data_IF_907117363261
#
_entry.id   IF_907117363261
#
_cell.length_a   1.000
_cell.length_b   1.000
_cell.length_c   1.000
_cell.angle_alpha   90.00
_cell.angle_beta   90.00
_cell.angle_gamma   90.00
#
_symmetry.space_group_name_H-M   'P 1'
#
loop_
_entity.id
_entity.type
_entity.pdbx_description
1 polymer ?
#
# COMPACT_ATOMS: atom_id res chain seq x y z
N UNK A 1 11.28 1.61 -4.03
CA UNK A 1 11.33 2.58 -4.47
C UNK A 1 10.28 4.29 -4.50
N UNK A 2 9.30 4.08 -4.84
CA UNK A 2 8.57 5.47 -5.07
C UNK A 2 7.83 5.74 -4.11
N UNK A 3 6.76 4.53 -3.53
CA UNK A 3 6.21 4.62 -1.85
C UNK A 3 6.86 5.36 -0.78
N UNK A 4 8.27 4.96 -0.64
CA UNK A 4 9.14 5.71 0.70
C UNK A 4 9.15 7.24 0.22
N UNK A 5 9.57 8.01 -1.44
CA UNK A 5 9.49 9.14 -1.84
C UNK A 5 8.42 9.54 -1.55
N UNK A 6 6.79 8.76 -1.50
CA UNK A 6 5.52 9.68 -1.45
C UNK A 6 5.66 9.80 0.04
N UNK A 7 6.03 8.90 1.03
CA UNK A 7 5.60 9.28 2.72
C UNK A 7 7.29 10.70 2.70
N UNK A 8 8.32 10.41 2.61
CA UNK A 8 9.08 11.83 2.46
C UNK A 8 8.29 12.89 2.13
N UNK A 9 7.82 12.86 1.57
CA UNK A 9 6.83 14.35 0.74
C UNK A 9 5.55 14.63 1.61
N UNK A 10 4.63 13.69 2.10
CA UNK A 10 4.12 14.09 2.98
C UNK A 10 4.39 14.03 4.53
N UNK A 11 5.59 14.02 4.80
CA UNK A 11 6.30 14.28 6.05
C UNK A 11 7.20 15.78 6.12
N UNK A 12 7.27 15.94 4.67
CA UNK A 12 7.64 17.55 4.38
C UNK A 12 5.92 18.35 4.01
N UNK A 13 5.21 18.05 3.98
CA UNK A 13 4.05 18.70 3.92
C UNK A 13 3.37 18.51 5.50
N UNK A 14 3.79 17.75 5.79
CA UNK A 14 3.24 17.65 7.69
C UNK A 14 3.47 18.94 7.96
N UNK A 15 4.87 19.10 8.10
CA UNK A 15 5.64 20.17 8.43
C UNK A 15 5.22 21.51 8.15
N UNK A 16 4.71 21.69 7.03
CA UNK A 16 4.24 23.12 6.00
C UNK A 16 2.87 23.15 6.37
N UNK A 17 2.08 22.27 6.59
CA UNK A 17 0.27 22.63 6.32
C UNK A 17 0.07 22.27 7.80
N UNK A 18 -1.39 23.04 7.55
CA UNK A 18 -2.09 22.65 8.52
C UNK A 18 -3.21 21.41 8.82
N UNK A 19 -3.13 21.05 10.32
CA UNK A 19 -3.04 19.22 10.93
C UNK A 19 -4.23 18.87 9.50
N UNK A 20 -5.42 19.44 9.66
CA UNK A 20 -7.15 19.14 8.88
C UNK A 20 -6.30 19.03 7.14
N UNK A 21 -5.57 19.70 6.56
CA UNK A 21 -4.88 19.80 5.55
C UNK A 21 -4.52 18.22 4.73
N UNK A 22 -3.60 18.31 5.95
CA UNK A 22 -2.80 17.14 6.00
C UNK A 22 -3.72 15.79 6.03
N UNK A 23 -4.31 15.61 6.42
CA UNK A 23 -5.55 14.86 6.62
C UNK A 23 -6.39 14.56 5.28
N UNK A 24 -6.68 15.53 4.88
CA UNK A 24 -7.42 16.02 3.37
C UNK A 24 -6.49 15.41 2.55
N UNK A 25 -5.22 15.82 2.63
CA UNK A 25 -4.14 15.50 1.19
C UNK A 25 -4.28 13.77 1.45
N UNK A 26 -4.01 13.55 2.68
CA UNK A 26 -3.92 11.93 2.61
C UNK A 26 -5.10 11.27 2.06
N UNK A 27 -6.06 11.63 2.59
CA UNK A 27 -7.61 11.15 1.47
C UNK A 27 -7.40 11.26 0.07
N UNK A 28 -7.40 12.57 0.04
CA UNK A 28 -7.51 12.96 -1.53
C UNK A 28 -6.68 12.12 -2.21
N UNK A 29 -5.07 11.93 -2.46
CA UNK A 29 -4.41 11.36 -2.51
C UNK A 29 -4.68 9.89 -2.34
N UNK A 30 -5.11 9.64 -1.46
CA UNK A 30 -5.68 7.63 -1.48
C UNK A 30 -6.96 7.48 -2.40
N UNK A 31 -7.50 8.07 -2.06
CA UNK A 31 -8.66 8.34 -2.96
C UNK A 31 -8.35 8.36 -4.69
N UNK A 32 -7.60 9.43 -5.05
CA UNK A 32 -7.34 9.15 -6.30
C UNK A 32 -6.25 8.06 -6.89
N UNK A 33 -5.34 8.05 -6.01
CA UNK A 33 -4.90 5.91 -6.13
C UNK A 33 -5.84 5.08 -6.49
N UNK A 34 -6.63 4.76 -6.11
CA UNK A 34 -8.06 3.77 -6.23
C UNK A 34 -8.67 4.29 -7.42
N UNK A 35 -8.95 5.20 -7.51
CA UNK A 35 -9.69 5.90 -8.47
C UNK A 35 -8.95 5.05 -9.99
N UNK A 36 -7.49 5.39 -10.07
CA UNK A 36 -6.96 4.90 -10.89
C UNK A 36 -6.62 3.54 -11.68
N UNK A 37 -6.22 2.98 -10.17
CA UNK A 37 -6.76 1.06 -10.06
C UNK A 37 -7.84 0.64 -10.48
N UNK A 38 -8.92 1.21 -10.49
CA UNK A 38 -10.25 0.81 -11.30
C UNK A 38 -10.63 1.00 -12.52
N UNK A 39 -9.65 2.06 -12.95
CA UNK A 39 -9.90 3.28 -14.52
C UNK A 39 -8.69 1.61 -15.47
N UNK A 40 -7.89 1.52 -14.46
CA UNK A 40 -7.15 0.56 -15.40
C UNK A 40 -7.68 -0.86 -15.55
N UNK A 41 -8.39 -1.54 -14.09
CA UNK A 41 -8.91 -2.97 -14.01
C UNK A 41 -10.60 -2.98 -14.56
N UNK A 42 -10.61 -2.17 -16.04
CA UNK A 42 -12.16 -2.35 -16.51
C UNK A 42 -12.37 -4.16 -16.84
N UNK A 43 -11.40 -4.64 -17.07
CA UNK A 43 -11.82 -6.20 -17.63
C UNK A 43 -11.98 -6.86 -16.53
N UNK A 44 -11.47 -7.11 -15.53
CA UNK A 44 -11.69 -7.50 -14.51
C UNK A 44 -12.29 -7.41 -13.25
N UNK A 45 -13.10 -8.25 -12.69
CA UNK A 45 -14.12 -8.29 -10.97
C UNK A 45 -13.26 -7.73 -10.21
N UNK A 46 -13.14 -6.28 -9.70
CA UNK A 46 -11.70 -6.25 -8.70
C UNK A 46 -12.58 -7.23 -7.45
N UNK A 47 -10.99 -7.44 -6.57
CA UNK A 47 -11.68 -7.97 -5.14
C UNK A 47 -10.46 -7.82 -4.31
N UNK A 48 -10.60 -7.86 -3.06
CA UNK A 48 -9.96 -7.31 -2.19
C UNK A 48 -8.29 -8.01 -1.86
N UNK A 49 -8.36 -8.90 -2.76
CA UNK A 49 -7.04 -9.82 -2.71
C UNK A 49 -6.54 -9.19 -3.72
N UNK A 50 -6.53 -8.70 -4.79
CA UNK A 50 -6.00 -7.70 -5.66
C UNK A 50 -4.90 -6.62 -5.35
N UNK A 51 -5.95 -6.05 -4.29
CA UNK A 51 -5.01 -4.75 -3.94
C UNK A 51 -3.36 -5.02 -3.25
N UNK A 52 -3.19 -6.25 -2.93
CA UNK A 52 -1.88 -6.89 -1.84
C UNK A 52 -0.86 -6.24 -3.18
N UNK A 53 -0.90 -6.73 -4.59
CA UNK A 53 -0.27 -6.21 -5.90
C UNK A 53 -0.25 -4.97 -6.01
N UNK A 54 -1.09 -3.84 -5.74
CA UNK A 54 -1.03 -2.60 -5.15
C UNK A 54 -0.46 -1.81 -4.81
N UNK A 55 -0.51 -2.30 -3.50
CA UNK A 55 0.43 -1.94 -2.28
C UNK A 55 1.44 -1.95 -2.08
N UNK A 56 2.31 -1.06 -1.06
CA UNK A 56 3.42 -1.35 -0.60
C UNK A 56 3.30 -2.15 0.78
N UNK A 57 2.76 -3.08 1.11
CA UNK A 57 2.65 -4.04 2.04
C UNK A 57 3.09 -5.84 1.78
N UNK A 58 3.54 -6.35 2.53
CA UNK A 58 4.34 -7.58 2.12
C UNK A 58 3.01 -8.52 2.21
N UNK A 59 1.87 -8.15 3.19
CA UNK A 59 0.94 -9.15 3.14
C UNK A 59 -0.25 -8.27 3.93
N UNK A 60 -1.41 -9.21 3.20
CA UNK A 60 -2.55 -7.94 3.46
C UNK A 60 -3.48 -9.62 3.97
N UNK A 61 -4.03 -9.37 5.08
CA UNK A 61 -4.99 -10.56 5.90
C UNK A 61 -6.38 -10.23 6.28
N UNK A 62 -7.65 -11.27 5.74
CA UNK A 62 -8.61 -10.79 5.94
C UNK A 62 -9.29 -11.61 7.57
N UNK A 63 -9.28 -11.22 8.40
CA UNK A 63 -9.87 -11.74 9.51
C UNK A 63 -11.66 -11.90 9.75
N UNK A 64 -12.27 -12.91 9.67
CA UNK A 64 -13.66 -12.74 10.27
C UNK A 64 -14.30 -13.50 11.24
N UNK A 65 -14.24 -12.74 12.11
CA UNK A 65 -14.67 -12.88 13.82
C UNK A 65 -16.44 -12.94 14.03
N UNK A 66 -17.06 -13.25 14.80
CA UNK A 66 -18.09 -13.77 15.11
C UNK A 66 -19.13 -12.03 14.83
N UNK A 67 -18.46 -11.38 15.34
CA UNK A 67 -18.81 -9.75 15.14
C UNK A 67 -18.00 -8.80 14.41
N UNK A 68 -16.96 -8.95 14.29
CA UNK A 68 -15.74 -8.42 13.59
C UNK A 68 -15.33 -9.09 12.39
N UNK A 69 -15.30 -7.64 11.03
CA UNK A 69 -14.42 -8.50 10.37
C UNK A 69 -13.26 -7.10 10.27
N UNK A 70 -11.54 -7.91 10.21
CA UNK A 70 -10.86 -6.61 9.84
C UNK A 70 -9.87 -7.18 8.53
N UNK A 71 -9.10 -6.13 8.26
CA UNK A 71 -8.14 -5.81 6.86
C UNK A 71 -6.94 -5.80 7.55
N UNK A 72 -6.19 -6.76 7.99
CA UNK A 72 -4.81 -6.52 8.75
C UNK A 72 -3.56 -6.39 7.28
N UNK A 73 -2.68 -5.45 8.00
CA UNK A 73 -1.86 -5.24 6.72
C UNK A 73 -0.54 -5.12 7.63
N UNK A 74 0.77 -5.95 6.38
CA UNK A 74 2.32 -6.00 6.90
C UNK A 74 3.32 -5.03 6.17
N UNK A 75 2.87 -3.56 6.85
CA UNK A 75 3.75 -2.51 6.61
C UNK A 75 5.11 -2.87 6.88
N UNK A 76 5.82 -2.58 5.54
CA UNK A 76 7.34 -3.18 5.62
C UNK A 76 8.24 -1.91 6.31
N UNK A 77 7.76 -1.13 7.10
CA UNK A 77 7.93 0.30 7.68
C UNK A 77 8.08 0.31 9.27
N UNK A 78 9.26 1.18 9.67
CA UNK A 78 9.59 1.42 10.77
C UNK A 78 9.68 2.89 11.30
N UNK A 79 9.66 3.27 12.15
CA UNK A 79 9.73 4.49 12.71
C UNK A 79 8.87 5.08 12.29
N UNK A 80 9.51 6.61 11.75
CA UNK A 80 8.38 7.73 11.66
C UNK A 80 7.72 7.88 10.64
N UNK A 81 8.32 6.88 9.72
CA UNK A 81 7.68 6.53 8.49
C UNK A 81 6.55 5.74 8.63
N UNK A 82 6.39 4.92 9.28
CA UNK A 82 5.21 3.94 9.81
C UNK A 82 4.18 4.33 9.98
N UNK A 83 3.72 6.02 10.69
CA UNK A 83 2.78 6.63 11.01
C UNK A 83 2.10 6.93 9.83
N UNK A 84 3.41 7.74 8.85
CA UNK A 84 2.32 8.09 7.41
C UNK A 84 1.63 6.89 6.64
N UNK A 85 2.78 5.87 6.56
CA UNK A 85 2.66 4.76 6.09
C UNK A 85 1.39 3.85 6.53
N UNK A 86 0.77 4.00 7.99
CA UNK A 86 -0.39 3.59 7.92
C UNK A 86 -1.36 4.04 7.55
N UNK A 87 -1.73 5.54 8.19
CA UNK A 87 -2.50 6.79 7.86
C UNK A 87 -2.76 6.14 6.30
N UNK A 88 -1.90 6.52 5.00
CA UNK A 88 -2.30 6.46 3.49
C UNK A 88 -2.76 5.19 3.15
N UNK A 89 -1.74 3.68 3.92
CA UNK A 89 -2.34 2.75 3.44
C UNK A 89 -4.09 1.89 3.98
N UNK A 90 -3.96 2.70 5.00
CA UNK A 90 -5.36 2.27 5.91
C UNK A 90 -6.78 3.03 4.79
N UNK A 91 -6.27 4.21 4.66
CA UNK A 91 -7.05 5.38 3.75
C UNK A 91 -7.20 4.64 2.30
N UNK A 92 -5.72 4.47 1.44
CA UNK A 92 -6.19 3.52 0.11
C UNK A 92 -7.51 2.14 0.70
N UNK A 93 -6.95 1.25 1.48
CA UNK A 93 -7.73 -0.12 1.95
C UNK A 93 -9.21 0.48 1.81
N UNK A 94 -9.44 1.42 3.35
CA UNK A 94 -11.05 1.69 2.73
C UNK A 94 -11.21 2.15 1.96
N UNK A 95 -11.07 3.34 0.94
CA UNK A 95 -11.89 3.50 -0.42
C UNK A 95 -11.20 2.28 -1.68
N UNK A 96 -10.75 1.38 -1.50
CA UNK A 96 -10.67 0.53 -2.54
C UNK A 96 -11.95 -0.43 -1.94
N UNK A 97 -12.13 -0.93 -0.58
CA UNK A 97 -13.09 -1.35 -0.46
C UNK A 97 -14.50 -1.10 -0.24
N UNK A 98 -14.58 0.14 0.15
CA UNK A 98 -15.92 1.13 0.10
C UNK A 98 -16.58 1.02 -1.55
N UNK A 99 -15.17 0.73 -2.64
CA UNK A 99 -15.73 0.77 -3.96
C UNK A 99 -15.69 -0.20 -4.43
N UNK A 100 -15.60 -1.94 -3.96
CA UNK A 100 -15.93 -3.14 -4.05
C UNK A 100 -17.12 -3.59 -3.47
N UNK A 101 -17.53 -2.62 -2.34
CA UNK A 101 -18.21 -3.28 -1.68
C UNK A 101 -19.37 -1.85 -1.30
N UNK A 102 -20.29 -0.99 -2.15
CA UNK A 102 -20.59 0.47 -1.72
C UNK A 102 -21.53 0.33 -0.72
N UNK A 103 -21.81 -0.97 -0.44
CA UNK A 103 -22.65 -0.49 1.00
C UNK A 103 -22.05 -0.60 2.51
N UNK A 104 -20.93 -0.97 2.48
CA UNK A 104 -19.75 -1.16 3.38
C UNK A 104 -19.60 0.45 4.22
N UNK A 105 -19.83 0.35 5.30
CA UNK A 105 -20.13 1.20 6.36
C UNK A 105 -18.37 2.08 6.96
N UNK A 106 -18.71 3.29 7.68
CA UNK A 106 -17.51 3.16 8.09
C UNK A 106 -16.76 2.43 8.64
N UNK A 107 -15.26 2.09 9.33
CA UNK A 107 -14.70 1.18 10.08
C UNK A 107 -15.20 1.55 11.75
N UNK A 108 -15.30 0.77 12.17
CA UNK A 108 -15.42 0.60 13.56
C UNK A 108 -14.39 1.09 14.55
N UNK A 109 -13.20 0.54 14.04
CA UNK A 109 -11.76 0.86 14.52
C UNK A 109 -10.47 0.24 13.42
N UNK A 110 -9.25 1.71 14.17
CA UNK A 110 -8.51 1.17 13.64
C UNK A 110 -7.09 0.68 14.54
N UNK A 111 -6.82 0.12 13.74
CA UNK A 111 -5.07 -0.96 14.21
C UNK A 111 -4.45 -0.36 14.17
N UNK A 112 -3.41 0.52 15.11
CA UNK A 112 -1.74 1.08 14.76
C UNK A 112 -0.77 0.29 14.96
N UNK A 113 0.09 0.05 14.52
CA UNK A 113 1.68 -0.73 14.95
C UNK A 113 2.44 0.47 15.46
N UNK A 114 1.68 1.64 14.96
CA UNK A 114 2.80 3.07 15.92
C UNK A 114 2.46 3.32 16.94
N UNK A 115 3.17 3.28 17.85
CA UNK A 115 3.16 3.26 19.34
C UNK A 115 2.67 4.89 19.94
N UNK A 116 3.50 5.48 19.04
CA UNK A 116 3.00 7.25 19.87
C UNK A 116 1.95 7.92 19.50
N UNK A 117 1.12 8.74 20.39
CA UNK A 117 0.10 9.06 20.18
C UNK A 117 -0.23 10.47 20.02
N UNK A 118 1.33 11.29 20.01
CA UNK A 118 1.58 12.44 20.04
C UNK A 118 1.36 13.07 18.34
N UNK A 119 1.82 11.99 17.55
CA UNK A 119 1.34 12.27 16.31
C UNK A 119 -0.05 12.24 15.41
N UNK A 120 -0.72 11.91 16.32
CA UNK A 120 -2.15 11.28 16.15
C UNK A 120 -2.26 13.09 16.33
N UNK A 121 -2.57 13.09 18.10
CA UNK A 121 -2.55 14.28 18.38
C UNK A 121 -2.41 16.03 17.81
N UNK A 122 -1.03 15.84 17.41
CA UNK A 122 -0.90 16.59 16.41
C UNK A 122 -1.59 17.06 14.87
N UNK A 123 -2.02 15.94 14.72
CA UNK A 123 -2.88 16.30 13.19
C UNK A 123 -4.22 16.52 13.71
N UNK A 124 -5.03 16.71 15.14
CA UNK A 124 -6.36 17.12 15.27
C UNK A 124 -7.20 16.04 14.90
N UNK A 125 -6.61 14.58 15.15
CA UNK A 125 -7.99 13.88 14.28
C UNK A 125 -8.91 13.74 15.07
N UNK A 126 -10.28 14.50 14.62
CA UNK A 126 -11.16 14.59 15.06
C UNK A 126 -11.73 13.04 14.82
N UNK A 127 -11.29 12.39 15.74
CA UNK A 127 -11.78 10.73 14.96
C UNK A 127 -13.22 10.43 15.51
N UNK A 128 -14.15 10.00 15.29
CA UNK A 128 -15.41 9.42 15.70
C UNK A 128 -15.27 8.17 16.07
N UNK A 129 -14.46 7.10 15.22
CA UNK A 129 -13.79 5.83 15.04
C UNK A 129 -12.57 6.11 15.78
N UNK A 130 -12.55 4.71 16.71
CA UNK A 130 -11.66 4.57 17.58
C UNK A 130 -9.89 4.02 17.17
N UNK A 131 -8.98 4.85 17.57
CA UNK A 131 -7.66 4.18 17.07
C UNK A 131 -7.02 3.61 18.52
N UNK A 132 -6.28 2.58 17.69
CA UNK A 132 -5.58 1.60 18.96
C UNK A 132 -3.90 1.74 18.62
N UNK A 133 -3.11 2.29 19.62
CA UNK A 133 -1.81 2.19 19.23
C UNK A 133 -1.20 1.41 19.49
N UNK A 134 0.25 0.74 18.94
CA UNK A 134 0.89 -0.49 19.94
C UNK A 134 0.87 -1.64 18.81
N UNK A 135 -0.54 -1.95 18.19
CA UNK A 135 -1.17 -3.29 17.81
C UNK A 135 -0.12 -3.81 17.35
N UNK A 136 0.11 -5.31 17.32
CA UNK A 136 0.85 -6.31 16.25
C UNK A 136 0.71 -5.66 15.15
N UNK A 137 -0.47 -5.68 14.29
CA UNK A 137 -0.68 -5.12 13.34
C UNK A 137 -1.53 -4.06 12.83
N UNK A 138 -1.59 -3.51 11.54
CA UNK A 138 -2.10 -2.11 11.08
C UNK A 138 -3.24 -2.96 10.21
N UNK A 139 -4.27 -2.36 11.41
CA UNK A 139 -6.07 -3.23 10.57
C UNK A 139 -7.15 -1.82 10.58
N UNK A 140 -8.34 -1.94 9.69
CA UNK A 140 -9.40 -1.74 9.05
C UNK A 140 -10.14 -2.83 9.97
N UNK A 141 -11.05 -2.41 11.11
CA UNK A 141 -12.12 -3.47 11.64
C UNK A 141 -13.64 -2.70 11.21
N UNK A 142 -14.57 -3.55 10.61
CA UNK A 142 -15.98 -3.50 10.58
C UNK A 142 -16.90 -4.39 11.15
N UNK A 143 -17.77 -3.86 11.32
CA UNK A 143 -18.69 -4.81 11.83
C UNK A 143 -19.02 -6.12 10.47
N UNK A 144 -19.45 -7.25 11.01
CA UNK A 144 -19.80 -8.25 9.78
C UNK A 144 -20.81 -7.78 9.37
N UNK A 145 -21.29 -8.01 8.17
CA UNK A 145 -22.65 -7.64 7.51
C UNK A 145 -24.01 -8.48 7.98
N UNK A 146 -23.65 -10.31 8.09
CA UNK A 146 -24.43 -10.78 8.44
C UNK A 146 -23.88 -12.24 9.05
N UNK A 147 -25.17 -12.64 10.05
CA UNK A 147 -24.31 -13.67 10.93
C UNK A 147 -24.54 -14.76 10.54
N UNK A 148 -23.88 -16.12 11.41
CA UNK A 148 -24.12 -17.41 11.59
C UNK A 148 -23.23 -18.57 11.15
N UNK A 149 -21.76 -17.97 10.97
CA UNK A 149 -21.15 -19.29 10.94
C UNK A 149 -19.97 -19.00 12.46
N UNK A 150 -20.03 -19.39 13.31
CA UNK A 150 -18.70 -19.82 14.68
C UNK A 150 -17.24 -19.93 13.74
N UNK A 151 -17.21 -19.73 12.56
CA UNK A 151 -15.88 -20.57 12.21
C UNK A 151 -15.03 -18.66 12.00
N UNK A 152 -14.08 -18.43 12.89
CA UNK A 152 -13.33 -17.85 12.53
C UNK A 152 -12.66 -18.34 11.27
N UNK A 153 -12.76 -17.24 10.36
CA UNK A 153 -11.84 -17.35 9.19
C UNK A 153 -10.63 -16.37 8.60
N UNK A 154 -9.86 -16.95 8.07
CA UNK A 154 -8.46 -16.08 8.05
C UNK A 154 -7.68 -16.51 6.25
N UNK A 155 -8.11 -15.27 5.61
CA UNK A 155 -7.11 -15.82 4.51
C UNK A 155 -5.81 -15.25 4.45
N UNK A 156 -4.88 -15.17 3.86
CA UNK A 156 -3.58 -14.41 4.08
C UNK A 156 -3.39 -14.23 2.50
N UNK A 157 -2.96 -13.21 2.19
CA UNK A 157 -2.08 -12.81 0.43
C UNK A 157 -1.05 -11.98 0.48
N UNK A 158 0.22 -12.86 0.28
CA UNK A 158 1.34 -12.32 0.40
C UNK A 158 1.47 -11.29 -0.86
N UNK A 159 2.47 -10.49 -0.79
CA UNK A 159 2.10 -9.52 -2.01
C UNK A 159 3.52 -10.60 -2.92
N UNK A 160 3.01 -10.50 -3.96
CA UNK A 160 3.74 -10.96 -5.20
C UNK A 160 5.37 -10.79 -5.19
N UNK A 161 6.29 -11.65 -5.10
CA UNK A 161 7.33 -11.11 -4.81
C UNK A 161 7.73 -11.58 -6.51
N UNK A 162 7.94 -10.05 -7.09
CA UNK A 162 8.17 -9.56 -8.60
C UNK A 162 9.44 -10.26 -8.52
N UNK A 163 9.75 -10.67 -9.97
CA UNK A 163 10.74 -11.30 -9.96
C UNK A 163 12.24 -9.92 -11.15
N UNK A 164 13.47 -9.97 -10.88
CA UNK A 164 13.97 -8.90 -11.47
C UNK A 164 13.70 -8.48 -12.69
N UNK A 165 13.38 -9.29 -13.11
CA UNK A 165 13.11 -9.26 -15.15
C UNK A 165 11.69 -8.16 -14.65
N UNK A 166 10.62 -8.51 -14.35
CA UNK A 166 9.04 -7.74 -13.78
C UNK A 166 9.67 -7.01 -13.29
N UNK A 167 10.44 -6.74 -12.45
CA UNK A 167 10.77 -4.98 -11.84
C UNK A 167 11.62 -4.31 -13.22
N UNK A 168 12.21 -4.68 -13.49
CA UNK A 168 13.24 -3.86 -14.76
C UNK A 168 12.25 -3.78 -15.82
N UNK A 169 10.88 -4.78 -16.44
CA UNK A 169 9.86 -4.32 -17.22
C UNK A 169 9.21 -3.59 -16.64
N UNK A 170 8.64 -3.33 -15.87
CA UNK A 170 8.46 -2.32 -14.97
C UNK A 170 8.79 -0.42 -15.31
N UNK A 171 9.74 -0.51 -14.42
CA UNK A 171 10.94 0.07 -14.58
C UNK A 171 10.87 1.14 -15.83
N UNK A 172 11.09 -0.04 -16.20
CA UNK A 172 11.39 0.76 -18.25
C UNK A 172 10.05 1.10 -19.08
N UNK A 173 8.99 0.30 -18.18
CA UNK A 173 7.34 1.25 -18.95
C UNK A 173 7.46 2.66 -18.06
N UNK A 174 7.61 2.89 -17.49
CA UNK A 174 7.52 4.39 -16.72
C UNK A 174 8.98 5.34 -17.15
N UNK A 175 9.53 4.73 -17.75
CA UNK A 175 10.90 5.41 -18.41
C UNK A 175 10.81 6.32 -19.61
N UNK A 176 10.42 7.58 -19.88
CA UNK A 176 10.57 8.57 -20.62
C UNK A 176 11.48 8.62 -21.74
N UNK A 177 12.21 7.52 -22.92
CA UNK A 177 12.93 7.87 -23.42
C UNK A 177 13.72 6.30 -23.64
N UNK A 178 12.62 5.60 -23.19
CA UNK A 178 13.09 3.88 -23.38
C UNK A 178 13.82 3.48 -24.57
N UNK A 179 13.98 3.80 -25.56
CA UNK A 179 14.38 3.36 -26.92
C UNK A 179 16.16 3.25 -27.04
N UNK A 180 16.59 3.89 -26.14
CA UNK A 180 18.34 4.13 -25.68
C UNK A 180 18.61 3.93 -24.53
N UNK A 181 17.76 3.68 -23.91
CA UNK A 181 18.44 3.42 -22.47
C UNK A 181 19.65 2.36 -22.20
N UNK A 182 20.87 2.52 -21.70
CA UNK A 182 21.89 1.10 -20.98
C UNK A 182 21.59 1.13 -19.76
N UNK A 183 21.85 -0.15 -19.81
CA UNK A 183 21.90 -0.87 -18.54
C UNK A 183 22.33 -0.11 -17.20
N UNK A 184 23.76 0.42 -17.49
CA UNK A 184 24.51 1.55 -16.80
C UNK A 184 23.76 2.44 -16.51
N UNK A 185 23.06 3.50 -17.30
CA UNK A 185 21.95 4.69 -17.03
C UNK A 185 20.86 3.93 -16.07
N UNK A 186 20.53 2.83 -16.60
CA UNK A 186 19.10 2.26 -15.83
C UNK A 186 19.68 2.39 -14.31
N UNK A 187 20.74 1.25 -14.19
CA UNK A 187 21.38 0.92 -13.03
C UNK A 187 21.79 2.39 -12.18
N UNK A 188 22.09 3.55 -12.73
CA UNK A 188 22.43 4.74 -12.20
C UNK A 188 20.76 5.10 -11.40
N UNK A 189 20.12 5.32 -12.15
CA UNK A 189 18.46 5.73 -11.83
C UNK A 189 17.93 4.98 -10.86
N UNK A 190 18.10 3.74 -10.79
CA UNK A 190 17.11 2.71 -10.13
C UNK A 190 18.31 2.55 -8.83
N UNK A 191 19.15 3.31 -8.77
CA UNK A 191 20.68 2.67 -7.52
C UNK A 191 20.92 1.06 -7.70
N UNK A 192 20.90 0.23 -8.37
CA UNK A 192 21.61 -1.03 -8.18
C UNK A 192 22.80 -1.16 -8.79
N UNK A 193 23.77 -1.97 -8.19
CA UNK A 193 24.95 -2.06 -9.08
C UNK A 193 24.87 -3.08 -10.01
N UNK A 194 25.20 -2.78 -11.73
CA UNK A 194 25.07 -3.58 -12.65
C UNK A 194 25.39 -5.09 -12.50
N UNK A 195 26.31 -5.71 -11.86
CA UNK A 195 26.97 -6.45 -11.81
C UNK A 195 25.82 -7.87 -11.28
N UNK A 196 25.01 -6.91 -9.78
CA UNK A 196 23.77 -7.22 -9.20
C UNK A 196 22.48 -7.86 -10.31
N UNK A 197 22.15 -6.78 -10.96
CA UNK A 197 21.27 -6.58 -11.88
C UNK A 197 21.54 -8.20 -12.90
N UNK A 198 22.63 -8.05 -13.83
CA UNK A 198 22.99 -8.98 -14.57
C UNK A 198 23.11 -10.45 -14.03
N UNK A 199 23.48 -10.42 -12.82
CA UNK A 199 23.26 -11.77 -12.30
C UNK A 199 22.06 -12.61 -11.51
N UNK A 200 21.24 -11.80 -11.33
CA UNK A 200 19.99 -11.80 -11.25
C UNK A 200 18.90 -11.83 -12.45
N UNK A 201 19.22 -11.18 -13.47
CA UNK A 201 18.75 -11.60 -14.77
C UNK A 201 19.54 -12.91 -15.88
N UNK A 202 20.68 -13.21 -15.44
CA UNK A 202 20.82 -14.60 -15.85
C UNK A 202 20.44 -15.57 -15.30
N UNK A 203 19.98 -15.54 -13.59
CA UNK A 203 19.28 -16.32 -12.73
C UNK A 203 17.56 -17.14 -13.43
N UNK A 204 17.50 -16.04 -13.80
CA UNK A 204 15.90 -15.61 -15.02
C UNK A 204 15.94 -15.95 -16.06
N UNK A 205 17.31 -16.53 -16.46
CA UNK A 205 17.41 -17.17 -18.34
C UNK A 205 17.40 -16.13 -19.59
N UNK A 206 17.02 -14.98 -18.80
CA UNK A 206 16.83 -12.99 -19.59
C UNK A 206 18.28 -12.20 -19.43
N UNK A 207 18.10 -11.13 -20.22
CA UNK A 207 18.95 -10.40 -19.63
C UNK A 207 18.00 -8.63 -20.18
N UNK A 208 18.89 -8.07 -19.90
CA UNK A 208 18.49 -6.13 -19.92
C UNK A 208 18.06 -6.40 -21.27
N UNK A 209 18.68 -6.39 -22.41
CA UNK A 209 19.01 -6.45 -23.80
C UNK A 209 17.21 -6.55 -24.36
N UNK A 210 17.01 -7.95 -23.71
CA UNK A 210 15.60 -8.66 -24.21
C UNK A 210 14.40 -8.15 -23.57
N UNK A 211 14.37 -7.66 -22.14
CA UNK A 211 13.49 -6.54 -21.72
C UNK A 211 13.21 -5.24 -22.21
N UNK A 212 14.09 -5.16 -22.88
CA UNK A 212 14.55 -2.94 -23.00
C UNK A 212 13.43 -3.58 -24.83
N UNK A 213 13.88 -4.73 -25.26
CA UNK A 213 13.12 -4.79 -27.00
C UNK A 213 11.71 -4.42 -26.91
#
# INVERSE_FOLDING_TARGET
MPFRSLLMLMMASKDALPPTRVITLVQSAAQSYVSTLFTESQKTKVTLNQLIDHIPAKSLTIRQESSVSSIELDIPMTGKLLFLAELYLLAVTHFYYKRTYPDLYSPIRYDLRYLESSELSELQVNSRTPQFLGQPRTALCYETLTSNSPNTHQTLYPSRVFTYSEQVAAALESYIGRDNLSIDEFCAVVGLGERTLRRHLKSEGTNFRKINR
#
